data_IF_881942370710
#
_entry.id   IF_881942370710
#
_cell.length_a   1.000
_cell.length_b   1.000
_cell.length_c   1.000
_cell.angle_alpha   90.00
_cell.angle_beta   90.00
_cell.angle_gamma   90.00
#
_symmetry.space_group_name_H-M   'P 1'
#
loop_
_entity.id
_entity.type
_entity.pdbx_description
1 polymer ?
#
# COMPACT_ATOMS: atom_id res chain seq x y z
N UNK A 1 -2.43 30.44 -8.36
CA UNK A 1 -1.51 29.60 -7.17
C UNK A 1 -1.89 29.59 -6.19
N UNK A 2 -1.44 29.34 -5.17
CA UNK A 2 -1.69 28.86 -3.46
C UNK A 2 -2.29 30.06 -2.98
N UNK A 3 -1.77 31.55 -3.38
CA UNK A 3 -2.11 32.51 -2.65
C UNK A 3 -3.32 33.19 -3.20
N UNK A 4 -3.95 32.32 -4.35
CA UNK A 4 -5.02 33.38 -5.45
C UNK A 4 -6.16 33.04 -4.28
N UNK A 5 -6.93 34.07 -4.05
CA UNK A 5 -8.27 34.43 -3.22
C UNK A 5 -7.88 34.48 -1.67
N UNK A 6 -6.93 34.56 -1.45
CA UNK A 6 -6.29 35.09 0.19
C UNK A 6 -6.11 36.67 0.00
N UNK A 7 -7.10 37.17 0.93
CA UNK A 7 -6.91 38.06 2.01
C UNK A 7 -5.37 39.04 2.15
N UNK A 8 -5.35 39.92 2.01
CA UNK A 8 -3.62 40.62 2.53
C UNK A 8 -3.63 40.32 4.20
N UNK A 9 -4.62 40.22 4.87
CA UNK A 9 -4.46 39.72 5.94
C UNK A 9 -3.78 39.00 6.63
N UNK A 10 -4.51 37.92 5.76
CA UNK A 10 -3.70 36.49 5.81
C UNK A 10 -2.16 36.04 5.24
N UNK A 11 -1.84 36.74 4.01
CA UNK A 11 -0.64 36.87 3.41
C UNK A 11 0.18 37.63 4.09
N UNK A 12 -0.11 38.58 4.91
CA UNK A 12 0.81 39.80 6.34
C UNK A 12 1.18 38.66 7.49
N UNK A 13 -0.08 38.04 8.03
CA UNK A 13 0.19 37.16 8.87
C UNK A 13 1.26 35.41 8.56
N UNK A 14 1.15 35.82 7.67
CA UNK A 14 2.16 34.47 7.07
C UNK A 14 3.81 34.74 6.61
N UNK A 15 3.98 36.06 5.86
CA UNK A 15 5.25 36.73 6.20
C UNK A 15 5.81 37.21 7.15
N UNK A 16 4.93 37.86 7.90
CA UNK A 16 5.30 38.29 9.66
C UNK A 16 6.18 36.74 10.13
N UNK A 17 5.30 35.61 10.15
CA UNK A 17 5.59 33.93 10.75
C UNK A 17 6.49 33.99 10.04
N UNK A 18 6.77 33.82 9.08
CA UNK A 18 8.26 33.20 8.15
C UNK A 18 9.65 34.29 8.52
N UNK A 19 9.03 36.07 8.60
CA UNK A 19 10.45 36.55 8.73
C UNK A 19 10.64 36.35 10.23
N UNK A 20 10.18 35.88 11.13
CA UNK A 20 10.26 35.59 12.39
C UNK A 20 10.82 34.93 12.80
N UNK A 21 10.54 33.66 11.98
CA UNK A 21 11.73 31.99 11.71
C UNK A 21 12.34 32.37 11.13
N UNK A 22 12.74 33.59 10.22
CA UNK A 22 14.18 33.57 9.51
C UNK A 22 15.34 34.31 10.39
N UNK A 23 14.68 35.49 11.01
CA UNK A 23 15.23 35.65 12.16
C UNK A 23 16.05 34.84 13.51
N UNK A 24 15.18 33.77 13.90
CA UNK A 24 15.17 32.70 15.23
C UNK A 24 16.72 32.05 14.31
N UNK A 25 16.59 31.82 13.28
CA UNK A 25 17.52 30.67 12.29
C UNK A 25 18.66 31.35 12.18
N UNK A 26 18.86 32.75 11.97
CA UNK A 26 20.08 33.49 11.55
C UNK A 26 20.74 33.81 12.74
N UNK A 27 20.13 33.95 14.25
CA UNK A 27 20.70 34.50 15.06
C UNK A 27 21.33 32.66 15.50
N UNK A 28 20.62 31.93 15.80
CA UNK A 28 20.97 30.36 15.88
C UNK A 28 22.39 29.94 14.63
N UNK A 29 22.81 30.37 13.41
CA UNK A 29 23.89 30.27 12.70
C UNK A 29 25.10 31.14 13.23
N UNK A 30 24.80 32.26 13.90
CA UNK A 30 25.75 32.76 14.59
C UNK A 30 26.20 32.23 15.73
N UNK A 31 25.28 32.17 16.75
CA UNK A 31 25.95 31.41 18.18
C UNK A 31 26.24 29.81 17.91
N UNK A 32 25.57 28.69 17.20
CA UNK A 32 25.63 27.57 17.25
C UNK A 32 27.43 26.89 16.41
N UNK A 33 27.56 26.10 17.16
CA UNK A 33 28.74 25.52 16.59
C UNK A 33 28.33 24.66 15.35
N UNK A 34 29.38 24.12 14.59
CA UNK A 34 29.55 23.57 13.28
C UNK A 34 28.93 22.26 13.48
N UNK A 35 27.70 21.78 12.33
CA UNK A 35 27.13 20.37 12.41
C UNK A 35 25.87 20.46 13.32
N UNK A 36 25.46 21.57 13.75
CA UNK A 36 24.12 21.66 14.74
C UNK A 36 22.77 22.00 13.69
N UNK A 37 21.85 21.23 13.77
CA UNK A 37 20.67 21.50 13.38
C UNK A 37 20.03 22.79 13.97
N UNK A 38 19.61 23.58 13.02
CA UNK A 38 19.68 25.18 13.10
C UNK A 38 18.05 25.00 13.09
N UNK A 39 17.14 24.65 11.78
CA UNK A 39 16.22 24.91 11.35
C UNK A 39 15.23 23.20 11.67
N UNK A 40 14.25 22.90 12.23
CA UNK A 40 13.27 21.68 12.01
C UNK A 40 12.44 22.01 11.13
N UNK A 41 11.74 21.26 10.04
CA UNK A 41 10.27 21.35 9.96
C UNK A 41 9.48 21.53 11.30
N UNK A 42 8.21 22.86 10.54
CA UNK A 42 7.38 22.79 11.69
C UNK A 42 6.81 21.61 11.59
N UNK A 43 6.12 20.62 13.07
CA UNK A 43 6.01 19.28 13.06
C UNK A 43 4.81 19.61 13.15
N UNK A 44 4.41 18.36 12.52
CA UNK A 44 2.63 18.20 11.60
C UNK A 44 1.87 19.10 12.38
N UNK A 45 1.68 18.56 14.05
CA UNK A 45 0.79 19.18 15.06
C UNK A 45 0.57 21.06 15.13
N UNK A 46 1.91 21.05 14.86
CA UNK A 46 1.50 22.79 14.50
C UNK A 46 1.44 23.28 13.22
N UNK A 47 1.50 22.44 12.13
CA UNK A 47 0.87 22.70 11.14
C UNK A 47 0.07 22.74 11.05
N UNK A 48 -0.93 21.45 11.64
CA UNK A 48 -2.37 21.50 11.75
C UNK A 48 -3.10 22.03 13.02
N UNK A 49 -2.49 22.95 13.72
CA UNK A 49 -2.83 24.13 14.78
C UNK A 49 -2.88 25.10 13.94
N UNK A 50 -2.11 25.33 12.94
CA UNK A 50 -1.98 27.07 12.06
C UNK A 50 -3.36 26.97 10.91
N UNK A 51 -3.17 25.72 10.33
CA UNK A 51 -4.50 25.89 9.05
C UNK A 51 -5.33 25.26 9.73
N UNK A 52 -5.84 24.14 11.02
CA UNK A 52 -7.04 23.90 11.09
C UNK A 52 -7.89 25.22 12.32
N UNK A 53 -7.30 25.32 13.24
CA UNK A 53 -7.69 25.87 14.13
C UNK A 53 -7.58 27.86 14.05
N UNK A 54 -9.02 27.68 13.62
CA UNK A 54 -9.81 28.98 12.93
C UNK A 54 -10.61 29.21 14.40
N UNK A 55 -11.02 30.09 14.09
CA UNK A 55 -11.90 30.96 15.37
C UNK A 55 -13.48 29.98 15.66
N UNK A 56 -13.70 29.50 14.35
CA UNK A 56 -14.95 28.62 14.02
C UNK A 56 -14.58 26.93 14.88
N UNK A 57 -13.62 26.83 15.61
CA UNK A 57 -13.14 25.86 16.03
C UNK A 57 -13.46 26.23 17.84
N UNK A 58 -14.11 25.52 18.41
CA UNK A 58 -14.83 25.60 19.77
C UNK A 58 -13.28 25.18 20.60
N UNK A 59 -12.71 23.59 20.32
CA UNK A 59 -12.04 23.55 21.34
C UNK A 59 -10.92 22.34 20.41
N UNK A 60 -9.58 22.01 20.54
CA UNK A 60 -8.70 21.51 20.28
C UNK A 60 -8.21 20.48 21.61
N UNK A 61 -8.32 18.94 20.88
CA UNK A 61 -8.33 18.01 21.85
C UNK A 61 -7.26 17.41 21.42
N UNK A 62 -5.74 17.29 22.35
CA UNK A 62 -4.55 16.42 21.91
C UNK A 62 -4.18 15.75 23.28
N UNK A 63 -4.09 13.81 22.60
CA UNK A 63 -3.98 13.08 23.30
C UNK A 63 -1.96 12.99 24.03
N UNK A 64 -1.49 13.65 22.86
CA UNK A 64 -0.01 13.34 23.33
C UNK A 64 0.03 14.81 24.21
N UNK A 65 1.11 14.73 25.30
CA UNK A 65 1.58 15.59 26.13
C UNK A 65 2.78 16.37 25.47
N UNK A 66 3.36 15.78 24.73
CA UNK A 66 4.46 16.53 24.07
C UNK A 66 4.27 17.25 22.91
N UNK A 67 3.09 17.26 22.00
CA UNK A 67 2.30 17.68 21.03
C UNK A 67 1.85 19.03 21.47
N UNK A 68 1.10 18.73 22.62
CA UNK A 68 0.17 19.78 23.51
C UNK A 68 0.59 21.00 24.21
N UNK A 69 2.23 20.22 24.88
CA UNK A 69 3.05 21.66 25.31
C UNK A 69 3.77 21.83 23.95
N UNK A 70 4.35 21.94 23.00
CA UNK A 70 5.00 21.81 21.76
C UNK A 70 3.97 23.30 21.36
N UNK A 71 2.81 23.10 20.47
CA UNK A 71 1.72 23.95 20.61
C UNK A 71 1.66 24.97 21.64
N UNK A 72 1.64 24.55 22.96
CA UNK A 72 1.46 26.17 23.64
C UNK A 72 2.67 26.87 23.80
N UNK A 73 3.88 26.25 23.59
CA UNK A 73 5.47 27.09 23.87
C UNK A 73 5.25 27.68 22.66
N UNK A 74 5.31 26.98 21.27
CA UNK A 74 5.79 27.15 20.11
C UNK A 74 5.02 28.26 18.92
N UNK A 75 3.63 28.03 19.47
CA UNK A 75 3.09 28.37 18.26
C UNK A 75 2.35 29.76 18.84
N UNK A 76 3.19 30.33 18.83
CA UNK A 76 2.85 32.01 18.98
C UNK A 76 1.72 32.59 17.91
N UNK A 77 1.35 32.16 16.98
CA UNK A 77 0.13 32.41 16.60
C UNK A 77 -1.20 32.38 17.25
N UNK A 78 -0.74 31.93 18.45
CA UNK A 78 -2.37 31.24 18.83
C UNK A 78 -2.94 32.73 19.39
N UNK A 79 -4.12 32.73 19.17
CA UNK A 79 -5.11 33.66 19.54
C UNK A 79 -5.26 33.47 21.64
N UNK A 80 -5.25 34.12 22.47
CA UNK A 80 -5.20 34.12 23.80
C UNK A 80 -6.61 33.04 23.86
N UNK A 81 -7.97 32.99 23.04
CA UNK A 81 -9.31 32.23 23.21
C UNK A 81 -8.38 31.40 22.77
N UNK A 82 -7.94 31.15 21.80
CA UNK A 82 -7.34 29.62 21.28
C UNK A 82 -6.56 28.80 21.96
N UNK A 83 -5.49 29.37 22.99
CA UNK A 83 -4.98 28.84 23.68
C UNK A 83 -5.71 28.18 25.04
N UNK A 84 -6.89 29.01 25.42
CA UNK A 84 -7.92 28.42 26.55
C UNK A 84 -8.62 26.99 26.15
N UNK A 85 -8.84 27.19 24.54
CA UNK A 85 -9.76 26.64 24.00
C UNK A 85 -8.86 24.84 23.65
N UNK A 86 -7.30 24.99 24.31
CA UNK A 86 -6.56 23.58 23.80
C UNK A 86 -6.49 22.84 25.12
N UNK A 87 -7.06 21.71 24.84
CA UNK A 87 -7.38 20.98 25.84
C UNK A 87 -6.22 19.33 25.71
N UNK A 88 -5.68 18.93 26.79
CA UNK A 88 -5.31 17.67 27.04
C UNK A 88 -5.96 17.07 26.88
N UNK A 89 -6.07 15.48 26.35
CA UNK A 89 -6.73 14.52 27.09
C UNK A 89 -6.05 13.73 27.50
N UNK A 90 -6.66 13.26 28.65
CA UNK A 90 -6.69 12.01 29.99
C UNK A 90 -7.44 11.02 30.33
N UNK A 91 -7.89 11.25 29.29
CA UNK A 91 -9.19 9.64 29.31
C UNK A 91 -8.20 8.44 28.98
N UNK A 92 -8.97 7.04 29.52
CA UNK A 92 -8.44 5.98 29.30
C UNK A 92 -8.31 5.14 27.94
N UNK A 93 -9.82 6.11 27.37
CA UNK A 93 -10.07 5.44 26.37
C UNK A 93 -9.44 6.17 25.55
N UNK A 94 -9.31 5.77 24.12
CA UNK A 94 -8.53 6.43 23.32
C UNK A 94 -9.14 7.43 22.24
N UNK A 95 -8.37 8.82 21.88
CA UNK A 95 -9.61 9.76 21.65
C UNK A 95 -11.03 9.33 20.65
N UNK A 96 -10.19 9.33 19.61
CA UNK A 96 -11.11 8.83 18.05
C UNK A 96 -11.80 7.97 18.80
N UNK A 97 -11.91 6.89 19.81
CA UNK A 97 -12.91 5.98 20.15
C UNK A 97 -13.85 6.53 21.28
N UNK A 98 -13.58 7.57 21.74
CA UNK A 98 -14.52 8.22 22.66
C UNK A 98 -15.58 9.00 21.64
N UNK A 99 -14.90 9.92 20.75
CA UNK A 99 -15.85 10.82 19.55
C UNK A 99 -16.39 10.01 19.04
N UNK A 100 -16.12 8.19 18.48
CA UNK A 100 -17.05 7.66 17.48
C UNK A 100 -16.00 7.92 16.45
N UNK A 101 -14.93 8.98 16.03
CA UNK A 101 -14.32 8.67 14.57
C UNK A 101 -13.56 7.68 14.12
N UNK A 102 -13.41 7.00 15.27
CA UNK A 102 -12.70 5.83 14.67
C UNK A 102 -13.34 4.46 13.56
N UNK A 103 -14.78 4.60 13.87
CA UNK A 103 -15.96 4.24 13.15
C UNK A 103 -16.35 4.77 11.63
N UNK A 104 -15.79 6.26 11.42
CA UNK A 104 -15.86 6.77 10.56
C UNK A 104 -14.44 6.51 9.23
N UNK A 105 -13.67 6.27 10.34
CA UNK A 105 -12.46 6.09 9.26
C UNK A 105 -12.48 4.73 8.76
N UNK A 106 -13.04 3.76 9.63
CA UNK A 106 -13.40 2.19 8.93
C UNK A 106 -14.38 2.49 8.25
N UNK A 107 -15.25 3.10 8.51
CA UNK A 107 -16.18 3.19 7.29
C UNK A 107 -15.69 4.18 5.92
N UNK A 108 -14.72 4.98 6.01
CA UNK A 108 -14.01 5.74 4.82
C UNK A 108 -13.14 4.69 4.33
N UNK A 109 -12.49 3.51 4.56
CA UNK A 109 -11.57 2.64 4.00
C UNK A 109 -12.27 2.17 3.49
N UNK A 110 -13.56 1.70 3.47
CA UNK A 110 -14.45 0.98 3.44
C UNK A 110 -14.67 0.78 1.72
N UNK A 111 -14.53 0.21 0.44
CA UNK A 111 -15.07 0.13 -0.65
C UNK A 111 -16.76 0.35 -1.43
N UNK A 112 -17.35 -0.31 0.07
CA UNK A 112 -18.90 -0.08 -0.12
C UNK A 112 -19.25 0.78 1.13
N UNK A 113 -20.03 2.16 0.80
CA UNK A 113 -20.88 2.58 2.04
C UNK A 113 -22.21 2.36 1.98
N UNK A 114 -22.68 2.52 2.87
CA UNK A 114 -24.17 2.83 3.24
C UNK A 114 -24.30 3.91 3.16
N UNK A 115 -25.74 4.35 2.28
CA UNK A 115 -26.93 5.71 2.75
C UNK A 115 -27.73 5.28 4.10
N UNK A 116 -27.69 6.34 4.50
CA UNK A 116 -28.90 6.18 5.49
C UNK A 116 -30.50 5.91 4.73
N UNK A 117 -30.79 6.14 3.27
CA UNK A 117 -32.00 5.72 2.43
C UNK A 117 -31.76 4.18 2.44
N UNK A 118 -30.80 3.05 3.24
CA UNK A 118 -30.49 2.09 2.19
C UNK A 118 -30.01 2.13 0.97
N UNK A 119 -29.53 3.40 -0.05
CA UNK A 119 -28.76 3.32 -0.98
C UNK A 119 -27.54 2.85 -0.41
N UNK A 120 -26.36 2.51 -1.60
CA UNK A 120 -25.13 2.68 -0.82
C UNK A 120 -24.10 3.23 -2.40
N UNK A 121 -22.68 3.56 -1.69
CA UNK A 121 -21.63 3.93 -3.14
C UNK A 121 -20.19 3.13 -2.77
N UNK A 122 -19.98 2.88 -4.14
CA UNK A 122 -18.58 2.04 -4.14
C UNK A 122 -17.57 3.39 -4.84
N UNK A 123 -16.74 3.01 -4.09
CA UNK A 123 -15.32 4.23 -4.50
C UNK A 123 -14.26 3.54 -5.31
N UNK A 124 -13.82 3.50 -5.89
CA UNK A 124 -12.86 2.77 -6.60
C UNK A 124 -11.90 3.46 -7.19
N UNK A 125 -10.50 3.22 -7.02
CA UNK A 125 -9.54 3.79 -7.54
C UNK A 125 -8.70 3.31 -8.56
N UNK A 126 -8.58 3.99 -10.14
CA UNK A 126 -8.09 3.15 -11.35
C UNK A 126 -6.47 3.51 -11.10
N UNK A 127 -6.19 3.27 -12.39
CA UNK A 127 -4.54 3.86 -12.20
C UNK A 127 -4.23 5.71 -12.50
N UNK A 128 -5.21 6.35 -13.43
CA UNK A 128 -5.58 7.43 -13.31
C UNK A 128 -6.15 8.47 -12.66
N UNK A 129 -7.61 7.58 -12.63
CA UNK A 129 -8.77 8.37 -11.44
C UNK A 129 -9.29 7.74 -10.72
N UNK A 130 -10.17 8.26 -9.64
CA UNK A 130 -11.26 7.72 -9.21
C UNK A 130 -12.54 7.65 -9.83
N UNK A 131 -13.40 6.91 -9.61
CA UNK A 131 -14.70 6.46 -9.70
C UNK A 131 -15.72 5.91 -8.80
N UNK A 132 -17.00 6.98 -9.00
CA UNK A 132 -17.90 6.44 -7.41
C UNK A 132 -19.23 6.52 -8.12
N UNK A 133 -19.69 5.26 -8.05
CA UNK A 133 -20.90 5.05 -8.33
C UNK A 133 -22.27 4.89 -7.67
N UNK A 134 -23.15 5.25 -7.43
CA UNK A 134 -24.62 5.61 -7.00
C UNK A 134 -25.47 4.07 -7.09
N UNK A 135 -25.51 3.73 -5.88
CA UNK A 135 -26.64 2.92 -6.15
C UNK A 135 -27.68 3.29 -5.29
N UNK A 136 -29.00 2.78 -5.22
CA UNK A 136 -30.54 3.21 -4.88
C UNK A 136 -30.58 1.70 -3.90
N UNK A 137 -30.01 0.76 -3.92
CA UNK A 137 -30.39 -0.41 -3.37
C UNK A 137 -31.72 -0.93 -3.29
N UNK A 138 -31.88 -1.37 -2.29
CA UNK A 138 -33.55 -2.04 -2.21
C UNK A 138 -34.55 -0.86 -1.37
N UNK A 139 -34.03 0.40 -1.74
CA UNK A 139 -35.33 1.25 -1.64
C UNK A 139 -36.17 1.38 -2.76
N UNK A 140 -37.40 0.94 -2.30
CA UNK A 140 -38.63 0.87 -3.43
C UNK A 140 -39.73 1.31 -2.93
N UNK A 141 -39.37 2.51 -1.97
CA UNK A 141 -40.93 2.34 -1.24
C UNK A 141 -41.43 4.59 -1.86
N UNK A 142 -41.93 3.84 -2.30
CA UNK A 142 -43.21 4.84 -2.68
C UNK A 142 -43.24 4.83 -4.26
N UNK A 143 -45.03 5.56 -4.70
CA UNK A 143 -45.32 5.40 -6.21
C UNK A 143 -44.30 5.86 -7.28
N UNK A 144 -43.25 6.57 -6.81
CA UNK A 144 -42.89 7.91 -8.13
C UNK A 144 -41.09 7.02 -7.73
N UNK A 145 -40.74 6.73 -8.63
CA UNK A 145 -39.59 6.37 -8.93
C UNK A 145 -38.34 7.09 -9.23
N UNK A 146 -38.72 8.46 -9.58
CA UNK A 146 -37.98 9.38 -10.26
C UNK A 146 -37.80 10.29 -8.79
N UNK A 147 -38.57 10.30 -8.05
CA UNK A 147 -38.64 11.43 -6.87
C UNK A 147 -37.84 10.48 -5.92
N UNK A 148 -37.87 8.92 -6.09
CA UNK A 148 -36.82 8.23 -5.09
C UNK A 148 -35.67 8.56 -5.08
N UNK A 149 -35.46 7.80 -6.71
CA UNK A 149 -33.70 8.00 -7.41
C UNK A 149 -33.69 9.90 -7.28
N UNK A 150 -34.02 10.99 -7.18
CA UNK A 150 -33.50 12.11 -6.82
C UNK A 150 -32.99 12.67 -5.79
N UNK A 151 -34.20 11.93 -4.31
CA UNK A 151 -33.46 12.00 -3.44
C UNK A 151 -32.12 11.26 -2.54
N UNK A 152 -32.18 10.08 -3.53
CA UNK A 152 -31.02 9.29 -3.48
C UNK A 152 -29.88 9.92 -3.38
N UNK A 153 -29.71 10.50 -5.21
CA UNK A 153 -28.84 11.20 -6.04
C UNK A 153 -27.98 12.83 -5.06
N UNK A 154 -29.19 13.13 -4.56
CA UNK A 154 -29.11 14.31 -3.22
C UNK A 154 -28.54 13.96 -2.00
N UNK A 155 -28.45 12.88 -1.48
CA UNK A 155 -27.92 12.21 -0.35
C UNK A 155 -26.66 11.86 -0.59
N UNK A 156 -26.20 11.08 -2.02
CA UNK A 156 -24.80 10.66 -2.35
C UNK A 156 -24.39 11.90 -2.48
N UNK A 157 -24.47 13.23 -3.04
CA UNK A 157 -23.70 14.52 -3.20
C UNK A 157 -23.15 14.58 -2.23
N UNK A 158 -24.13 14.94 -1.15
CA UNK A 158 -23.60 14.88 0.64
C UNK A 158 -22.39 14.44 0.60
N UNK A 159 -22.75 12.98 0.66
CA UNK A 159 -21.58 12.18 1.36
C UNK A 159 -20.41 12.09 0.50
N UNK A 160 -20.86 11.81 -0.87
CA UNK A 160 -19.25 11.66 -1.97
C UNK A 160 -18.46 12.77 -1.17
N UNK A 161 -19.01 14.41 -1.38
CA UNK A 161 -18.31 15.34 -0.79
C UNK A 161 -17.42 15.24 0.35
N UNK A 162 -18.36 14.94 1.14
CA UNK A 162 -17.76 14.18 3.03
C UNK A 162 -16.28 13.81 2.53
N UNK A 163 -17.36 12.16 1.87
CA UNK A 163 -15.65 11.14 1.61
C UNK A 163 -14.63 11.52 0.82
N UNK A 164 -14.82 12.43 0.07
CA UNK A 164 -13.71 12.88 -0.98
C UNK A 164 -12.39 13.53 0.18
N UNK A 165 -13.25 14.08 1.08
CA UNK A 165 -12.29 15.15 2.12
C UNK A 165 -11.70 14.34 2.86
N UNK A 166 -12.76 12.85 3.29
CA UNK A 166 -11.96 12.39 4.38
C UNK A 166 -11.36 11.33 4.47
N UNK A 167 -11.34 10.82 2.58
CA UNK A 167 -10.41 9.79 2.29
C UNK A 167 -8.90 10.20 1.40
N UNK A 168 -9.17 12.07 1.42
CA UNK A 168 -8.51 12.94 0.66
C UNK A 168 -8.27 12.74 -0.70
N UNK A 169 -9.18 12.20 -1.26
CA UNK A 169 -9.43 11.97 -2.75
C UNK A 169 -8.87 13.35 -3.55
N UNK A 170 -7.95 12.96 -4.28
CA UNK A 170 -7.45 13.95 -5.64
C UNK A 170 -7.38 13.33 -6.82
N UNK A 171 -6.86 14.28 -7.72
CA UNK A 171 -6.42 14.39 -9.01
C UNK A 171 -8.16 14.14 -10.10
N UNK A 172 -7.91 13.39 -11.03
CA UNK A 172 -9.39 13.40 -11.59
C UNK A 172 -10.72 12.22 -11.11
N UNK A 173 -11.63 12.72 -10.53
CA UNK A 173 -12.67 11.61 -10.11
C UNK A 173 -13.97 12.19 -10.69
N UNK A 174 -14.68 10.71 -11.20
CA UNK A 174 -15.92 10.52 -11.87
C UNK A 174 -16.60 10.05 -11.09
N UNK A 175 -17.97 10.25 -11.13
CA UNK A 175 -19.56 10.31 -9.97
C UNK A 175 -20.58 9.78 -11.23
N UNK A 176 -20.55 8.69 -11.14
CA UNK A 176 -21.69 8.16 -12.04
C UNK A 176 -23.82 8.06 -11.21
N UNK A 177 -23.82 8.79 -10.90
CA UNK A 177 -25.34 9.26 -10.46
C UNK A 177 -26.28 8.22 -10.96
N UNK A 178 -27.38 7.90 -10.37
CA UNK A 178 -28.81 7.26 -11.01
C UNK A 178 -29.06 8.23 -12.05
N UNK A 179 -29.46 7.96 -13.09
CA UNK A 179 -30.15 8.07 -14.28
C UNK A 179 -31.15 9.49 -13.73
N UNK A 180 -31.76 10.64 -14.15
CA UNK A 180 -32.34 11.33 -14.00
C UNK A 180 -33.02 12.05 -15.28
N UNK A 181 -34.02 12.12 -15.38
CA UNK A 181 -35.27 12.52 -16.75
C UNK A 181 -34.92 14.03 -16.52
N UNK A 182 -35.40 14.80 -15.28
CA UNK A 182 -35.55 16.13 -15.34
C UNK A 182 -34.37 16.65 -15.50
N UNK A 183 -34.10 17.87 -15.53
CA UNK A 183 -32.94 18.79 -15.92
C UNK A 183 -32.92 19.67 -14.44
N UNK A 184 -34.27 19.65 -14.13
CA UNK A 184 -33.98 20.64 -12.86
C UNK A 184 -33.60 19.52 -11.51
N UNK A 185 -33.74 18.43 -11.86
CA UNK A 185 -33.02 17.02 -10.72
C UNK A 185 -31.79 17.05 -10.36
N UNK A 186 -31.06 16.87 -12.19
CA UNK A 186 -29.69 17.30 -12.32
C UNK A 186 -28.64 18.47 -11.84
N UNK A 187 -29.56 19.21 -11.74
CA UNK A 187 -28.70 20.81 -11.29
C UNK A 187 -29.18 21.08 -10.00
N UNK A 188 -29.53 20.50 -9.35
CA UNK A 188 -30.13 20.55 -7.73
C UNK A 188 -28.99 19.13 -7.26
N UNK A 189 -28.54 18.52 -7.73
CA UNK A 189 -27.96 17.47 -7.53
C UNK A 189 -26.30 18.49 -7.45
N UNK A 190 -26.17 18.77 -8.53
CA UNK A 190 -24.89 19.22 -8.64
C UNK A 190 -24.50 20.52 -7.82
N UNK A 191 -25.87 21.41 -7.86
CA UNK A 191 -25.90 22.49 -6.77
C UNK A 191 -25.25 22.55 -5.15
N UNK A 192 -25.76 20.61 -4.89
CA UNK A 192 -25.84 20.24 -3.54
C UNK A 192 -24.22 19.39 -3.71
N UNK A 193 -23.90 18.92 -4.47
CA UNK A 193 -22.55 18.86 -4.32
C UNK A 193 -21.51 19.94 -4.54
N UNK A 194 -21.56 20.64 -4.96
CA UNK A 194 -20.95 22.09 -5.22
C UNK A 194 -21.13 23.36 -3.86
N UNK A 195 -22.13 23.09 -3.66
CA UNK A 195 -22.32 23.57 -1.89
C UNK A 195 -21.69 22.69 -0.82
N UNK A 196 -21.84 21.42 -1.28
CA UNK A 196 -21.26 20.53 0.05
C UNK A 196 -19.16 20.81 -0.25
N UNK A 197 -18.75 21.29 -1.23
CA UNK A 197 -17.30 21.34 -1.61
C UNK A 197 -17.00 22.59 -1.40
N UNK A 198 -17.88 23.48 -1.21
CA UNK A 198 -17.33 25.40 -0.54
C UNK A 198 -16.62 24.65 0.54
N UNK A 199 -15.42 26.00 0.65
CA UNK A 199 -15.00 26.09 1.67
C UNK A 199 -13.51 25.24 1.65
N UNK A 200 -13.30 23.93 0.66
CA UNK A 200 -12.29 22.71 0.47
C UNK A 200 -11.32 23.79 -0.13
N UNK A 201 -10.24 23.59 0.52
CA UNK A 201 -8.69 24.13 0.51
C UNK A 201 -7.68 23.73 -0.79
N UNK A 202 -8.27 22.18 -1.28
CA UNK A 202 -7.78 21.91 -2.65
C UNK A 202 -8.29 22.04 -3.37
N UNK A 203 -8.96 23.13 -3.77
CA UNK A 203 -9.84 23.58 -4.70
C UNK A 203 -9.94 23.04 -5.68
N UNK A 204 -11.24 22.34 -5.23
CA UNK A 204 -12.15 21.41 -6.34
C UNK A 204 -13.03 22.13 -7.40
N UNK A 205 -12.71 21.74 -9.05
CA UNK A 205 -13.30 22.06 -10.04
C UNK A 205 -14.35 21.08 -10.54
N UNK A 206 -15.91 21.13 -10.55
CA UNK A 206 -16.54 20.46 -10.93
C UNK A 206 -17.59 20.62 -12.34
N UNK A 207 -17.55 20.00 -12.88
CA UNK A 207 -18.32 20.25 -14.37
C UNK A 207 -19.53 19.75 -13.98
N UNK A 208 -19.93 20.04 -14.88
CA UNK A 208 -21.43 20.09 -15.20
C UNK A 208 -21.81 18.37 -15.95
N UNK A 209 -22.99 17.85 -15.31
CA UNK A 209 -23.23 16.49 -15.87
C UNK A 209 -22.52 16.49 -17.77
N UNK A 210 -22.10 15.59 -17.85
CA UNK A 210 -21.82 15.22 -19.56
C UNK A 210 -22.69 14.32 -20.07
N UNK A 211 -22.86 14.36 -21.39
CA UNK A 211 -23.92 13.60 -22.11
C UNK A 211 -23.95 12.19 -21.84
N UNK A 212 -23.11 12.02 -21.38
CA UNK A 212 -23.03 10.15 -20.71
C UNK A 212 -23.87 10.36 -19.54
N UNK A 213 -24.64 11.21 -18.51
CA UNK A 213 -25.02 11.10 -17.48
C UNK A 213 -24.04 11.11 -16.34
N UNK A 214 -22.46 11.79 -16.59
CA UNK A 214 -21.47 11.19 -16.06
C UNK A 214 -21.02 12.91 -15.04
N UNK A 215 -20.97 13.22 -13.70
CA UNK A 215 -19.99 14.05 -13.54
C UNK A 215 -18.63 14.10 -13.07
N UNK A 216 -17.98 14.87 -13.93
CA UNK A 216 -16.33 14.98 -13.40
C UNK A 216 -15.96 16.33 -12.64
N UNK A 217 -14.83 16.01 -12.02
CA UNK A 217 -14.25 16.65 -11.52
C UNK A 217 -12.95 16.47 -11.10
N UNK A 218 -12.16 17.62 -11.17
CA UNK A 218 -10.64 17.44 -10.48
C UNK A 218 -10.55 18.59 -8.91
N UNK A 219 -9.37 17.44 -8.36
CA UNK A 219 -9.07 18.44 -7.07
C UNK A 219 -7.73 18.09 -6.76
N UNK A 220 -6.83 19.21 -6.25
CA UNK A 220 -5.80 19.33 -6.07
C UNK A 220 -4.99 18.04 -5.19
N UNK A 221 -3.98 17.64 -5.33
CA UNK A 221 -3.03 16.67 -4.64
C UNK A 221 -2.37 17.31 -3.72
N UNK A 222 -2.46 17.52 -2.32
CA UNK A 222 -1.85 17.94 -1.27
C UNK A 222 -1.39 16.93 -0.27
N UNK A 223 -1.44 15.88 -0.31
CA UNK A 223 -0.97 14.89 0.73
C UNK A 223 -1.67 13.34 0.40
N UNK A 224 -0.98 12.55 0.48
CA UNK A 224 -1.13 11.08 0.72
C UNK A 224 -3.16 10.45 0.97
N UNK A 225 -3.44 10.18 -0.02
CA UNK A 225 -5.26 9.49 0.64
C UNK A 225 -4.45 8.94 1.40
N UNK A 226 -6.07 8.49 2.48
CA UNK A 226 -6.33 7.87 3.70
C UNK A 226 -5.66 6.21 3.49
N UNK A 227 -6.32 5.80 2.02
CA UNK A 227 -6.31 4.40 1.40
C UNK A 227 -4.12 4.18 1.31
N UNK A 228 -3.64 5.35 1.21
CA UNK A 228 -2.37 4.84 0.53
C UNK A 228 -1.37 5.15 2.17
N UNK A 229 -2.08 5.86 2.93
CA UNK A 229 -1.49 5.76 4.40
C UNK A 229 -1.95 4.32 5.09
N UNK A 230 -3.43 4.11 4.76
CA UNK A 230 -3.65 2.48 6.14
C UNK A 230 -3.13 1.26 4.78
N UNK A 231 -3.19 1.36 3.73
CA UNK A 231 -3.35 -0.16 3.36
C UNK A 231 -1.64 0.17 2.52
N UNK A 232 -1.59 -1.19 1.88
CA UNK A 232 -0.80 -1.55 1.13
C UNK A 232 -1.15 -2.05 -0.66
N UNK A 233 -0.33 -2.30 -1.63
CA UNK A 233 -0.57 -2.87 -2.57
C UNK A 233 -0.54 -4.33 -2.11
N UNK A 234 -1.47 -5.22 -2.86
CA UNK A 234 -1.40 -7.03 -2.64
C UNK A 234 -0.35 -7.14 -3.19
N UNK A 235 0.55 -8.08 -2.66
CA UNK A 235 1.64 -8.67 -3.01
C UNK A 235 1.36 -9.82 -4.53
N UNK A 236 0.07 -10.63 -4.21
CA UNK A 236 0.01 -11.36 -5.15
C UNK A 236 -1.12 -10.59 -6.36
N UNK A 237 -1.98 -9.82 -6.24
CA UNK A 237 -2.61 -9.69 -7.89
C UNK A 237 -1.58 -7.97 -7.82
N UNK A 238 -1.07 -7.51 -7.22
CA UNK A 238 -0.45 -5.82 -7.59
C UNK A 238 -1.50 -5.17 -7.60
N UNK A 239 -2.48 -5.12 -7.13
CA UNK A 239 -3.85 -4.33 -6.63
C UNK A 239 -4.52 -4.39 -8.25
N UNK A 240 -4.91 -5.66 -8.73
CA UNK A 240 -5.48 -6.28 -9.63
C UNK A 240 -6.96 -6.69 -9.37
N UNK A 241 -6.87 -7.02 -8.36
CA UNK A 241 -7.95 -7.51 -7.56
C UNK A 241 -8.61 -8.78 -7.83
N UNK A 242 -7.78 -9.19 -8.72
CA UNK A 242 -7.97 -10.42 -9.31
C UNK A 242 -6.95 -11.55 -9.91
N UNK A 243 -7.32 -12.68 -9.63
CA UNK A 243 -5.96 -13.55 -10.09
C UNK A 243 -6.51 -14.78 -11.26
N UNK A 244 -5.59 -15.14 -12.07
CA UNK A 244 -6.05 -16.16 -12.97
C UNK A 244 -6.20 -17.15 -12.37
N UNK A 245 -7.33 -17.99 -12.76
CA UNK A 245 -7.76 -18.94 -12.56
C UNK A 245 -7.07 -20.29 -12.12
N UNK A 246 -7.25 -21.00 -11.22
CA UNK A 246 -5.97 -22.36 -11.19
C UNK A 246 -6.61 -23.13 -12.44
N UNK A 247 -7.56 -23.53 -12.93
CA UNK A 247 -7.55 -24.02 -14.32
C UNK A 247 -6.98 -23.40 -15.20
N UNK A 248 -6.91 -21.98 -15.56
CA UNK A 248 -6.32 -21.56 -16.54
C UNK A 248 -4.87 -21.28 -15.96
N UNK A 249 -4.33 -21.78 -15.20
CA UNK A 249 -2.94 -22.09 -14.51
C UNK A 249 -2.58 -23.65 -15.00
N UNK A 250 -3.37 -23.95 -14.92
CA UNK A 250 -3.37 -25.80 -14.94
C UNK A 250 -3.37 -25.95 -17.01
N UNK A 251 -3.65 -25.05 -17.51
CA UNK A 251 -4.02 -25.23 -18.91
C UNK A 251 -2.50 -24.59 -19.22
N UNK A 252 -2.00 -23.43 -18.97
CA UNK A 252 -0.73 -22.61 -19.47
C UNK A 252 0.61 -24.12 -19.04
N UNK A 253 0.43 -24.46 -17.68
CA UNK A 253 1.45 -25.76 -17.58
C UNK A 253 1.60 -26.55 -18.33
N UNK A 254 0.07 -27.53 -18.85
CA UNK A 254 0.46 -28.01 -20.05
C UNK A 254 0.65 -27.77 -20.97
N UNK A 255 0.52 -26.73 -21.23
CA UNK A 255 1.01 -26.07 -22.34
C UNK A 255 2.57 -25.71 -22.75
N UNK A 256 3.10 -25.33 -21.18
CA UNK A 256 4.39 -25.20 -21.38
C UNK A 256 5.24 -26.62 -21.44
N UNK A 257 4.54 -27.37 -20.25
CA UNK A 257 5.42 -28.58 -20.08
C UNK A 257 6.05 -29.23 -21.76
N UNK A 258 4.84 -29.64 -22.84
CA UNK A 258 4.72 -29.80 -23.92
C UNK A 258 6.10 -29.23 -24.85
N UNK A 259 6.17 -27.94 -24.64
CA UNK A 259 7.12 -27.37 -25.26
C UNK A 259 9.19 -27.49 -24.04
N UNK A 260 8.66 -27.83 -23.08
CA UNK A 260 9.36 -28.12 -22.44
C UNK A 260 10.46 -29.60 -22.48
N UNK A 261 9.28 -30.64 -22.57
CA UNK A 261 9.77 -32.27 -22.77
C UNK A 261 10.18 -32.16 -24.44
N UNK A 262 10.02 -31.27 -25.06
CA UNK A 262 10.86 -30.60 -27.01
C UNK A 262 11.99 -30.40 -26.54
N UNK A 263 12.14 -30.06 -25.59
CA UNK A 263 13.53 -28.85 -25.36
C UNK A 263 14.51 -29.77 -24.63
N UNK A 264 14.06 -31.04 -23.53
CA UNK A 264 14.36 -31.45 -22.81
C UNK A 264 14.33 -33.17 -22.97
N UNK A 265 15.15 -33.78 -23.53
CA UNK A 265 15.21 -34.98 -24.09
C UNK A 265 15.05 -36.17 -22.53
N UNK A 266 14.22 -35.46 -21.94
CA UNK A 266 13.97 -36.30 -20.41
C UNK A 266 13.30 -37.36 -20.19
N UNK A 267 13.12 -38.52 -19.30
CA UNK A 267 12.02 -39.34 -19.72
C UNK A 267 10.98 -38.81 -18.16
N UNK A 268 11.65 -37.52 -17.37
CA UNK A 268 10.68 -37.33 -16.02
C UNK A 268 10.93 -35.63 -15.74
N UNK A 269 10.06 -35.52 -15.77
CA UNK A 269 9.88 -33.97 -14.76
C UNK A 269 9.31 -33.69 -13.70
N UNK A 270 9.72 -32.81 -13.40
CA UNK A 270 9.01 -31.86 -11.90
C UNK A 270 8.38 -30.54 -11.92
N UNK A 271 7.18 -30.82 -11.43
CA UNK A 271 5.99 -29.97 -12.05
C UNK A 271 6.25 -29.26 -10.22
N UNK A 272 6.60 -28.04 -10.27
CA UNK A 272 6.42 -27.66 -8.33
C UNK A 272 4.94 -26.31 -8.87
N UNK A 273 3.75 -25.73 -8.05
CA UNK A 273 3.21 -25.66 -8.68
C UNK A 273 2.05 -25.46 -7.17
N UNK A 274 1.55 -24.50 -7.08
CA UNK A 274 0.20 -24.25 -5.87
C UNK A 274 -0.61 -25.30 -5.94
N UNK A 275 -1.16 -26.12 -4.45
CA UNK A 275 -1.58 -27.08 -4.05
C UNK A 275 -2.76 -27.08 -5.19
N UNK A 276 -4.06 -26.08 -5.25
CA UNK A 276 -5.07 -25.87 -6.27
C UNK A 276 -4.95 -26.48 -7.50
N UNK A 277 -3.72 -25.44 -8.34
CA UNK A 277 -3.10 -26.09 -9.62
C UNK A 277 -2.84 -27.79 -9.46
N UNK A 278 -1.52 -28.14 -8.93
CA UNK A 278 -1.37 -29.58 -8.92
C UNK A 278 -2.70 -30.40 -8.86
N UNK A 279 -3.57 -30.57 -7.98
CA UNK A 279 -4.66 -31.29 -7.80
C UNK A 279 -5.65 -31.20 -8.90
N UNK A 280 -5.77 -29.61 -9.41
CA UNK A 280 -6.03 -29.62 -11.09
C UNK A 280 -5.53 -30.26 -12.07
N UNK A 281 -4.24 -30.59 -12.13
CA UNK A 281 -3.35 -31.42 -13.04
C UNK A 281 -3.44 -32.93 -13.08
N UNK A 282 -3.50 -33.09 -11.15
CA UNK A 282 -3.99 -34.47 -11.15
C UNK A 282 -5.24 -35.31 -11.21
N UNK A 283 -5.91 -33.90 -11.37
CA UNK A 283 -7.63 -34.16 -12.11
C UNK A 283 -8.00 -35.68 -11.24
N UNK A 284 -9.30 -35.70 -11.00
CA UNK A 284 -10.02 -37.00 -10.26
C UNK A 284 -9.41 -38.32 -10.45
N UNK A 285 -9.16 -39.07 -9.54
CA UNK A 285 -8.41 -40.52 -9.63
C UNK A 285 -6.89 -40.50 -10.16
N UNK A 286 -6.51 -39.55 -10.43
CA UNK A 286 -5.15 -39.28 -11.07
C UNK A 286 -5.05 -39.42 -12.94
N UNK A 287 -6.45 -39.37 -13.25
CA UNK A 287 -6.82 -39.38 -14.63
C UNK A 287 -6.55 -38.61 -15.75
N UNK A 288 -6.28 -37.55 -15.45
CA UNK A 288 -5.90 -36.37 -16.35
C UNK A 288 -4.36 -36.17 -16.34
N UNK A 289 -3.52 -36.56 -14.70
CA UNK A 289 -2.07 -36.94 -14.94
C UNK A 289 -1.39 -38.00 -15.66
N UNK A 290 -2.20 -39.13 -16.09
CA UNK A 290 -1.77 -40.33 -16.88
C UNK A 290 -1.76 -40.05 -17.98
N UNK A 291 -3.21 -39.37 -18.34
CA UNK A 291 -3.46 -38.70 -19.82
C UNK A 291 -2.08 -37.57 -20.24
N UNK A 292 -1.96 -36.62 -19.52
CA UNK A 292 -0.69 -36.25 -19.64
C UNK A 292 0.38 -36.37 -19.84
N UNK A 293 1.03 -37.62 -19.09
CA UNK A 293 2.30 -38.53 -19.18
C UNK A 293 2.16 -39.32 -20.13
N UNK A 294 1.12 -39.98 -21.00
CA UNK A 294 0.96 -40.58 -22.31
C UNK A 294 1.05 -40.14 -23.30
N UNK A 295 0.68 -38.07 -23.55
CA UNK A 295 0.52 -37.66 -24.40
C UNK A 295 1.93 -36.81 -24.75
N UNK A 296 2.51 -36.68 -23.44
CA UNK A 296 3.93 -35.96 -23.36
C UNK A 296 5.61 -37.51 -23.33
N UNK A 297 4.81 -38.55 -23.17
CA UNK A 297 5.45 -39.88 -23.17
C UNK A 297 6.94 -39.52 -21.94
N UNK A 298 6.23 -39.14 -20.88
CA UNK A 298 7.46 -39.13 -19.84
C UNK A 298 6.83 -38.91 -18.65
N UNK A 299 7.35 -39.04 -17.35
CA UNK A 299 7.17 -39.16 -15.92
C UNK A 299 6.61 -37.61 -15.59
N UNK A 300 5.49 -37.52 -14.72
CA UNK A 300 5.55 -36.23 -13.97
C UNK A 300 5.61 -36.63 -12.72
N UNK A 301 6.07 -35.50 -12.08
CA UNK A 301 6.08 -35.66 -10.45
C UNK A 301 5.93 -34.34 -10.09
N UNK A 302 4.35 -34.02 -9.71
CA UNK A 302 4.02 -33.22 -9.14
C UNK A 302 4.13 -32.58 -7.69
N UNK A 303 4.77 -31.65 -6.88
CA UNK A 303 5.01 -31.54 -6.51
C UNK A 303 3.85 -30.06 -5.72
N UNK A 304 2.93 -30.55 -4.74
CA UNK A 304 2.56 -28.97 -4.22
C UNK A 304 3.07 -28.75 -3.13
N UNK A 305 3.00 -26.86 -3.28
CA UNK A 305 3.22 -26.07 -2.21
C UNK A 305 2.40 -25.46 -2.07
N UNK A 306 2.02 -24.62 -0.57
CA UNK A 306 1.23 -24.44 -0.26
C UNK A 306 1.35 -22.62 0.11
N UNK A 307 2.66 -21.94 0.13
CA UNK A 307 3.24 -21.44 0.43
C UNK A 307 3.42 -20.16 -0.81
N UNK A 308 3.66 -20.88 -2.42
CA UNK A 308 3.15 -20.30 -3.44
C UNK A 308 2.82 -19.89 -3.68
N UNK A 309 2.90 -18.07 -4.18
CA UNK A 309 1.47 -17.87 -5.33
C UNK A 309 1.17 -18.94 -5.88
N UNK A 310 -0.53 -18.55 -6.51
CA UNK A 310 -0.98 -19.58 -7.70
C UNK A 310 -0.86 -19.33 -9.06
N UNK A 311 -0.33 -17.89 -9.37
CA UNK A 311 0.45 -18.08 -10.44
C UNK A 311 1.62 -18.23 -10.69
N UNK A 312 2.34 -18.65 -9.32
CA UNK A 312 3.70 -18.97 -10.03
C UNK A 312 4.09 -20.50 -10.07
N UNK A 313 4.72 -21.02 -11.01
CA UNK A 313 4.93 -22.56 -10.94
C UNK A 313 6.33 -22.67 -12.13
N UNK A 314 6.77 -23.70 -11.90
CA UNK A 314 8.56 -24.42 -12.28
C UNK A 314 8.43 -25.67 -12.71
N UNK A 315 8.77 -25.60 -14.26
CA UNK A 315 8.99 -27.07 -14.45
C UNK A 315 10.23 -27.08 -14.45
N UNK A 316 10.50 -28.55 -14.11
CA UNK A 316 12.18 -29.06 -13.67
C UNK A 316 12.63 -30.21 -14.56
N UNK A 317 13.43 -30.35 -15.71
CA UNK A 317 13.73 -31.63 -16.17
C UNK A 317 14.71 -32.22 -15.15
N UNK A 318 14.47 -33.73 -14.89
CA UNK A 318 15.22 -34.79 -13.73
C UNK A 318 16.31 -35.28 -15.14
N UNK A 319 17.55 -34.73 -14.74
CA UNK A 319 18.52 -35.07 -15.68
C UNK A 319 19.79 -35.91 -14.96
N UNK A 320 19.62 -37.54 -15.08
CA UNK A 320 20.40 -38.42 -14.62
C UNK A 320 21.56 -38.33 -14.65
N UNK A 321 22.10 -37.60 -13.64
CA UNK A 321 23.87 -37.78 -13.65
C UNK A 321 24.39 -39.08 -13.73
N UNK A 322 25.09 -39.73 -14.49
CA UNK A 322 25.65 -41.01 -14.98
C UNK A 322 26.77 -40.64 -14.46
N UNK A 323 26.58 -41.49 -13.19
CA UNK A 323 27.52 -42.19 -12.11
C UNK A 323 28.64 -43.47 -12.89
N UNK A 324 29.07 -43.16 -14.00
CA UNK A 324 29.51 -44.32 -14.24
C UNK A 324 30.91 -44.67 -12.85
N UNK A 325 31.65 -45.64 -11.92
CA UNK A 325 32.08 -46.03 -11.42
C UNK A 325 33.04 -46.47 -12.65
N UNK A 326 34.13 -46.31 -12.02
CA UNK A 326 35.34 -47.11 -13.29
C UNK A 326 35.46 -48.55 -12.45
N UNK A 327 35.42 -49.48 -13.31
CA UNK A 327 35.56 -51.17 -13.18
C UNK A 327 36.94 -50.90 -12.92
N UNK A 328 37.13 -51.79 -11.69
CA UNK A 328 38.26 -51.94 -10.84
C UNK A 328 39.40 -53.16 -12.32
N UNK A 329 40.64 -52.86 -12.49
CA UNK A 329 41.44 -53.71 -13.64
C UNK A 329 41.59 -54.76 -12.75
N UNK A 330 41.76 -56.16 -13.43
CA UNK A 330 42.06 -57.70 -13.20
C UNK A 330 43.27 -57.25 -12.63
N UNK A 331 43.61 -57.73 -11.84
CA UNK A 331 45.27 -57.65 -11.18
C UNK A 331 45.73 -59.05 -11.89
N UNK A 332 47.02 -58.85 -12.97
CA UNK A 332 48.04 -59.58 -13.32
C UNK A 332 49.10 -59.40 -12.35
N UNK A 333 49.48 -60.89 -12.20
CA UNK A 333 50.61 -60.92 -11.33
C UNK A 333 51.75 -60.69 -11.91
N UNK A 334 52.91 -59.90 -11.68
CA UNK A 334 54.31 -60.16 -12.33
C UNK A 334 55.18 -59.68 -11.45
N UNK A 335 55.95 -60.47 -10.86
CA UNK A 335 57.36 -60.41 -9.98
C UNK A 335 58.28 -59.31 -10.65
N UNK A 336 58.88 -58.97 -9.79
CA UNK A 336 60.09 -58.13 -9.69
C UNK A 336 60.93 -56.77 -10.79
N UNK A 337 61.41 -55.77 -10.79
CA UNK A 337 62.82 -56.21 -10.01
C UNK A 337 63.10 -54.17 -9.38
N UNK A 338 63.89 -54.89 -8.81
CA UNK A 338 64.96 -53.78 -8.07
C UNK A 338 65.63 -52.89 -9.10
N UNK A 339 65.59 -51.39 -9.00
CA UNK A 339 66.34 -50.50 -9.14
C UNK A 339 66.41 -49.02 -9.40
N UNK A 340 66.54 -48.63 -8.57
CA UNK A 340 67.48 -46.71 -8.75
C UNK A 340 66.65 -45.78 -8.83
N UNK A 341 67.46 -44.74 -7.90
CA UNK A 341 66.77 -43.24 -7.78
C UNK A 341 67.40 -42.65 -8.53
N UNK A 342 67.40 -41.26 -7.94
CA UNK A 342 66.49 -39.94 -8.83
C UNK A 342 67.19 -39.10 -9.54
N UNK A 343 66.93 -38.08 -10.45
CA UNK A 343 67.30 -36.76 -10.70
C UNK A 343 66.25 -35.81 -11.26
N UNK A 344 65.51 -35.05 -10.98
CA UNK A 344 65.93 -33.46 -10.87
C UNK A 344 66.89 -32.98 -12.12
N UNK A 345 65.41 -32.01 -13.00
CA UNK A 345 65.52 -30.96 -13.18
C UNK A 345 64.76 -30.06 -13.62
N UNK A 346 64.36 -29.02 -13.46
CA UNK A 346 63.86 -27.42 -13.65
C UNK A 346 63.44 -27.24 -15.49
N UNK A 347 62.88 -26.49 -15.79
CA UNK A 347 62.75 -24.73 -15.25
C UNK A 347 61.38 -23.92 -15.57
N UNK A 348 61.68 -23.19 -14.94
CA UNK A 348 60.93 -21.70 -15.54
C UNK A 348 59.85 -21.75 -16.27
N UNK A 349 58.78 -20.66 -15.97
CA UNK A 349 58.36 -19.07 -16.20
C UNK A 349 56.88 -18.91 -16.03
N UNK A 350 56.79 -18.25 -14.71
CA UNK A 350 56.55 -16.82 -14.35
C UNK A 350 55.51 -15.97 -15.02
N UNK A 351 54.13 -15.31 -14.64
CA UNK A 351 53.42 -14.45 -15.43
C UNK A 351 52.38 -14.49 -14.31
N UNK A 352 51.85 -13.26 -13.25
CA UNK A 352 51.10 -12.66 -12.73
C UNK A 352 51.10 -11.28 -13.41
N UNK A 353 50.22 -10.45 -12.76
CA UNK A 353 49.28 -10.20 -12.15
C UNK A 353 47.75 -9.97 -12.67
N UNK A 354 46.41 -10.19 -12.14
CA UNK A 354 46.06 -9.46 -10.67
C UNK A 354 45.22 -8.20 -10.79
N UNK A 355 44.26 -8.60 -10.37
CA UNK A 355 43.26 -7.39 -9.83
C UNK A 355 42.11 -8.25 -8.67
N UNK A 356 42.22 -7.56 -7.37
CA UNK A 356 42.09 -8.20 -6.15
C UNK A 356 40.11 -8.28 -5.85
N UNK A 357 39.39 -8.82 -4.91
CA UNK A 357 38.67 -8.27 -4.40
C UNK A 357 38.79 -7.47 -2.77
N UNK A 358 37.93 -7.14 -3.09
CA UNK A 358 37.39 -6.81 -1.25
C UNK A 358 36.19 -6.47 -0.92
N UNK A 359 35.73 -7.73 0.12
CA UNK A 359 34.33 -7.78 0.45
C UNK A 359 34.48 -6.87 2.10
N UNK A 360 33.66 -6.31 2.70
CA UNK A 360 33.66 -5.49 4.44
C UNK A 360 32.13 -6.32 4.48
N UNK A 361 33.03 -6.63 6.07
CA UNK A 361 32.25 -7.29 6.84
C UNK A 361 31.54 -6.72 7.67
N UNK A 362 30.43 -6.35 8.13
CA UNK A 362 29.45 -5.10 9.05
C UNK A 362 29.20 -5.62 10.44
N UNK A 363 29.41 -5.48 11.51
CA UNK A 363 29.25 -5.46 12.78
C UNK A 363 27.87 -5.64 13.08
N UNK A 364 27.26 -6.04 14.33
CA UNK A 364 26.28 -5.43 15.00
C UNK A 364 26.52 -5.88 16.01
N UNK A 365 25.96 -4.66 17.01
CA UNK A 365 26.38 -4.21 18.50
C UNK A 365 25.69 -5.57 19.41
N UNK A 366 26.17 -6.08 20.67
CA UNK A 366 25.56 -6.60 21.45
C UNK A 366 24.43 -6.05 22.60
N UNK A 367 23.46 -7.47 22.85
CA UNK A 367 22.75 -7.13 23.55
C UNK A 367 23.54 -7.51 24.79
N UNK A 368 23.57 -6.68 26.34
CA UNK A 368 24.00 -6.83 27.98
C UNK A 368 22.19 -6.87 28.62
N UNK A 369 22.20 -7.72 29.40
CA UNK A 369 21.41 -8.12 30.41
C UNK A 369 20.98 -7.29 31.58
N UNK A 370 20.09 -7.53 32.13
CA UNK A 370 20.07 -7.46 33.70
C UNK A 370 19.02 -6.48 33.74
N UNK A 371 17.75 -6.94 34.54
CA UNK A 371 16.85 -6.10 35.71
C UNK A 371 15.93 -7.25 36.20
N UNK A 372 16.75 -6.83 37.29
CA UNK A 372 15.91 -7.95 39.08
C UNK A 372 14.05 -7.81 38.29
N UNK A 373 13.60 -9.06 38.84
CA UNK A 373 12.37 -8.80 39.85
C UNK A 373 11.77 -8.60 40.76
N UNK A 374 11.26 -8.13 41.55
CA UNK A 374 10.21 -7.96 42.69
C UNK A 374 9.27 -9.11 43.38
N UNK A 375 9.39 -9.87 43.39
CA UNK A 375 8.02 -10.62 44.00
C UNK A 375 7.52 -9.98 45.17
N UNK A 376 5.99 -9.86 45.57
CA UNK A 376 5.82 -9.39 46.42
C UNK A 376 4.04 -10.07 46.46
N UNK A 377 4.25 -10.89 47.64
CA UNK A 377 2.90 -11.44 48.17
C UNK A 377 2.99 -10.93 49.43
N UNK A 378 1.75 -10.27 49.19
CA UNK A 378 0.63 -9.98 50.61
C UNK A 378 -0.60 -9.16 50.60
N UNK A 379 -1.37 -10.12 50.98
CA UNK A 379 -2.55 -9.50 51.48
C UNK A 379 -4.30 -8.50 51.10
N UNK A 380 -5.06 -9.33 51.13
CA UNK A 380 -6.80 -8.81 51.19
C UNK A 380 -7.65 -8.43 49.33
#
# INVERSE_FOLDING_TARGET
>A
TASEGLEESVLKADLDLLVKMWNKVEKKINSSPPRTMLHRDIPLTMKLARDFFSDDVEEMIIDSEEAYRSIMEDCEFLTPLQRASLELYKGKEPLFEKFGIEKEIERALSRKLWLESGGYLFFDKTEAMYCIDVNSGRFSGGSDLEETVFRVNLEAAREIARQIRLRNLSGMIIIDFIDMEAPSHRAQVLKTLREHFKGDRNKPNILDFSELGLVQMTRRRTASSLDEIRKEVCPCCQGAGKIISAANIANGIRKQLSDEVRRYQTDKFIINAHRMVIDLLRGRDGLELKELERATACKLILKPQNGLDIETWKIEPVLERTSKKPEKPQRRDRNFDRNRRPEQETAVTEGDPGVDEATAEVEQPATDDNFDAPVDDNEL
#
